data_IF_559682046376
#
_entry.id   IF_559682046376
#
_cell.length_a   1.000
_cell.length_b   1.000
_cell.length_c   1.000
_cell.angle_alpha   90.00
_cell.angle_beta   90.00
_cell.angle_gamma   90.00
#
_symmetry.space_group_name_H-M   'P 1'
#
loop_
_entity.id
_entity.type
_entity.pdbx_description
1 polymer ?
#
# COMPACT_ATOMS: atom_id res chain seq x y z
N UNK A 1 0.97 18.76 -12.79
CA UNK A 1 1.91 18.02 -13.90
C UNK A 1 2.86 19.46 -13.38
N UNK A 2 4.20 18.77 -13.13
CA UNK A 2 5.34 19.79 -13.13
C UNK A 2 5.62 20.09 -11.75
N UNK A 3 4.74 19.58 -10.84
CA UNK A 3 4.87 20.26 -9.51
C UNK A 3 6.04 20.12 -8.76
N UNK A 4 6.49 21.37 -8.25
CA UNK A 4 7.76 21.46 -7.39
C UNK A 4 7.56 20.55 -6.03
N UNK A 5 8.92 19.93 -5.63
CA UNK A 5 8.61 19.45 -4.19
C UNK A 5 8.13 20.08 -3.19
N UNK A 6 8.27 22.02 -3.30
CA UNK A 6 8.00 22.52 -2.13
C UNK A 6 6.06 22.78 -2.43
N UNK A 7 5.62 22.39 -3.23
CA UNK A 7 3.96 23.00 -3.73
C UNK A 7 3.60 21.56 -3.48
N UNK A 8 4.24 20.34 -3.67
CA UNK A 8 3.68 19.01 -3.64
C UNK A 8 2.59 18.84 -2.75
N UNK A 9 2.61 18.71 -1.97
CA UNK A 9 1.91 18.58 -0.27
C UNK A 9 0.41 19.48 -0.52
N UNK A 10 0.49 20.50 -1.14
CA UNK A 10 -0.95 21.55 -1.38
C UNK A 10 -1.30 20.85 -2.41
N UNK A 11 -1.07 19.93 -2.96
CA UNK A 11 -2.17 19.24 -3.83
C UNK A 11 -2.57 17.57 -3.12
N UNK A 12 -2.34 17.35 -2.15
CA UNK A 12 -2.88 16.24 -1.56
C UNK A 12 -4.08 16.42 -0.76
N UNK A 13 -5.34 15.60 -0.87
CA UNK A 13 -6.48 16.16 -0.04
C UNK A 13 -6.50 15.26 0.42
N UNK A 14 -6.10 14.05 0.75
CA UNK A 14 -5.62 13.12 2.28
C UNK A 14 -5.19 12.32 2.33
N UNK A 15 -5.05 11.25 3.25
CA UNK A 15 -3.96 10.00 3.47
C UNK A 15 -5.05 9.18 4.08
N UNK A 16 -4.68 7.59 3.88
CA UNK A 16 -5.38 6.67 4.19
C UNK A 16 -4.21 5.19 4.58
N UNK A 17 -4.73 4.29 5.26
CA UNK A 17 -3.84 3.50 5.22
C UNK A 17 -4.35 2.13 3.88
N UNK A 18 -3.00 1.73 3.24
CA UNK A 18 -3.09 1.02 2.12
C UNK A 18 -2.36 -0.34 2.18
N UNK A 19 -3.09 -1.82 2.07
CA UNK A 19 -2.25 -2.51 2.00
C UNK A 19 -1.61 -3.30 0.57
N UNK A 20 -0.81 -2.46 -0.05
CA UNK A 20 -0.38 -3.41 -1.28
C UNK A 20 0.31 -4.81 -0.95
N UNK A 21 -0.55 -5.45 -1.22
CA UNK A 21 -0.88 -7.39 -1.71
C UNK A 21 0.29 -7.60 -2.50
N UNK A 22 1.02 -8.61 -2.61
CA UNK A 22 1.48 -9.19 -3.61
C UNK A 22 1.72 -10.64 -3.21
N UNK A 23 0.85 -10.87 -4.91
CA UNK A 23 1.44 -12.49 -4.92
C UNK A 23 2.66 -12.72 -6.07
N UNK A 24 3.60 -13.11 -5.19
CA UNK A 24 5.19 -13.12 -5.20
C UNK A 24 5.13 -14.05 -6.48
N UNK A 25 4.65 -15.14 -6.26
CA UNK A 25 4.97 -15.93 -7.91
C UNK A 25 4.51 -15.23 -8.99
N UNK A 26 3.60 -14.87 -8.79
CA UNK A 26 3.11 -13.66 -10.02
C UNK A 26 4.05 -12.93 -10.77
N UNK A 27 4.36 -11.73 -9.41
CA UNK A 27 5.46 -10.78 -9.59
C UNK A 27 6.54 -11.07 -10.16
N UNK A 28 7.14 -12.56 -10.22
CA UNK A 28 8.29 -12.73 -10.08
C UNK A 28 8.49 -13.68 -11.93
N UNK A 29 6.90 -13.74 -12.10
CA UNK A 29 7.09 -14.27 -13.68
C UNK A 29 7.65 -13.48 -14.99
N UNK A 30 7.82 -12.35 -14.29
CA UNK A 30 8.36 -11.19 -15.64
C UNK A 30 8.65 -10.19 -14.90
N UNK A 31 9.70 -9.44 -15.72
CA UNK A 31 10.25 -8.55 -15.42
C UNK A 31 9.73 -7.07 -14.84
N UNK A 32 8.61 -7.15 -15.11
CA UNK A 32 7.13 -6.34 -14.82
C UNK A 32 6.54 -6.56 -13.60
N UNK A 33 6.45 -5.44 -12.21
CA UNK A 33 5.77 -6.34 -11.06
C UNK A 33 4.48 -5.83 -11.43
N UNK A 34 3.79 -5.41 -12.25
CA UNK A 34 2.43 -5.19 -12.32
C UNK A 34 1.01 -6.21 -12.15
N UNK A 35 1.74 -7.30 -12.98
CA UNK A 35 0.82 -9.00 -12.75
C UNK A 35 0.76 -9.19 -11.55
N UNK A 36 1.72 -9.12 -10.19
CA UNK A 36 1.63 -9.95 -8.78
C UNK A 36 0.94 -9.02 -7.92
N UNK A 37 0.36 -7.64 -8.57
CA UNK A 37 0.07 -6.41 -7.78
C UNK A 37 -1.52 -5.95 -8.12
N UNK A 38 -1.88 -6.57 -9.15
CA UNK A 38 -3.31 -6.19 -9.83
C UNK A 38 -4.34 -7.07 -9.31
N UNK A 39 -4.40 -7.97 -9.15
CA UNK A 39 -5.45 -8.92 -8.64
C UNK A 39 -6.55 -8.19 -8.05
N UNK A 40 -7.32 -8.54 -7.92
CA UNK A 40 -9.21 -8.29 -7.76
C UNK A 40 -8.60 -8.05 -6.40
N UNK A 41 -8.79 -6.89 -5.46
CA UNK A 41 -9.02 -6.93 -4.16
C UNK A 41 -7.30 -6.93 -3.64
N UNK A 42 -6.69 -7.09 -4.53
CA UNK A 42 -4.67 -7.06 -3.90
C UNK A 42 -4.41 -5.41 -3.39
N UNK A 43 -5.71 -4.22 -3.53
CA UNK A 43 -5.26 -3.13 -2.69
C UNK A 43 -6.61 -2.00 -1.94
N UNK A 44 -6.54 -3.22 -1.06
CA UNK A 44 -7.38 -2.64 0.04
C UNK A 44 -7.02 -1.25 0.90
N UNK A 45 -7.75 -0.12 0.58
CA UNK A 45 -7.63 1.05 1.46
C UNK A 45 -8.89 1.61 2.18
N UNK A 46 -8.19 2.14 3.28
CA UNK A 46 -9.35 3.00 4.38
C UNK A 46 -8.72 3.02 5.84
N UNK A 47 -9.45 2.73 7.15
CA UNK A 47 -11.20 2.86 6.77
C UNK A 47 -11.51 4.17 6.54
N UNK A 48 -10.85 5.42 6.64
CA UNK A 48 -11.12 5.95 6.20
C UNK A 48 -10.02 7.04 5.19
N UNK A 49 -10.20 8.44 4.61
CA UNK A 49 -9.64 9.45 4.59
C UNK A 49 -9.00 10.47 5.10
N UNK A 50 -8.02 10.48 6.30
CA UNK A 50 -7.93 11.76 6.96
C UNK A 50 -7.20 13.25 6.26
N UNK A 51 -7.71 13.73 6.35
CA UNK A 51 -7.80 15.07 5.77
C UNK A 51 -6.67 15.89 5.59
N UNK A 52 -5.49 16.25 4.52
CA UNK A 52 -4.30 17.07 4.91
C UNK A 52 -3.96 17.79 6.04
N UNK A 53 -4.91 18.26 6.36
CA UNK A 53 -4.73 19.47 7.65
C UNK A 53 -5.33 18.73 9.10
N UNK A 54 -5.23 17.89 8.79
CA UNK A 54 -5.13 17.15 9.93
C UNK A 54 -3.99 16.12 10.18
N UNK A 55 -2.97 15.88 9.19
CA UNK A 55 -1.69 15.61 9.06
C UNK A 55 -0.84 16.63 8.86
N UNK A 56 -0.12 16.99 9.99
CA UNK A 56 0.92 18.26 10.06
C UNK A 56 1.80 17.98 9.49
N UNK A 57 2.64 16.81 9.62
CA UNK A 57 3.60 16.28 8.91
C UNK A 57 3.86 14.47 8.55
N UNK A 58 3.12 14.38 7.28
CA UNK A 58 2.93 12.70 6.69
C UNK A 58 4.37 12.42 6.69
N UNK A 59 5.67 13.26 6.60
CA UNK A 59 6.59 12.56 7.06
C UNK A 59 7.05 12.09 8.42
N UNK A 60 6.30 12.12 9.52
CA UNK A 60 6.69 11.38 10.86
C UNK A 60 5.36 10.82 11.22
N UNK A 61 5.08 9.69 10.36
CA UNK A 61 3.75 8.94 10.38
C UNK A 61 4.36 7.58 11.34
N UNK A 62 4.15 6.65 12.38
CA UNK A 62 4.88 5.70 12.27
C UNK A 62 3.16 4.81 11.85
N UNK A 63 4.15 3.13 11.21
CA UNK A 63 3.73 2.40 10.06
C UNK A 63 3.73 1.18 10.88
N UNK A 64 2.61 0.20 11.10
CA UNK A 64 2.72 -0.86 11.54
C UNK A 64 1.88 -1.64 10.50
N UNK A 65 2.20 -3.32 10.86
CA UNK A 65 1.13 -4.51 10.34
C UNK A 65 1.58 -5.62 10.86
N UNK A 66 0.38 -6.47 11.07
CA UNK A 66 0.35 -7.48 11.77
C UNK A 66 -0.51 -8.55 11.32
N UNK A 67 -0.53 -9.76 11.12
CA UNK A 67 -0.59 -11.04 10.63
C UNK A 67 -1.21 -11.80 12.24
N UNK A 68 -2.19 -11.75 11.90
CA UNK A 68 -2.81 -13.05 13.23
C UNK A 68 -2.21 -12.36 14.38
N UNK A 69 -2.52 -10.70 14.69
CA UNK A 69 -2.24 -10.30 16.04
C UNK A 69 -0.64 -10.26 15.96
N UNK A 70 0.27 -11.01 15.24
CA UNK A 70 1.66 -10.84 15.11
C UNK A 70 2.41 -9.79 14.40
N UNK A 71 3.10 -8.92 14.89
CA UNK A 71 3.91 -7.79 14.16
C UNK A 71 4.45 -8.31 13.33
N UNK A 72 4.42 -7.64 12.39
CA UNK A 72 5.08 -7.73 10.93
C UNK A 72 5.98 -6.72 10.38
N UNK A 73 5.42 -5.78 10.33
CA UNK A 73 5.92 -4.59 10.36
C UNK A 73 6.11 -3.54 11.24
N UNK A 74 7.00 -2.17 11.69
CA UNK A 74 6.87 -1.42 12.60
C UNK A 74 8.42 -0.77 12.29
N UNK A 75 7.92 0.52 11.15
CA UNK A 75 8.60 2.01 11.28
C UNK A 75 7.61 2.95 10.93
N UNK A 76 8.76 4.10 10.28
CA UNK A 76 8.20 5.64 10.67
C UNK A 76 8.24 6.02 9.24
N UNK A 77 7.26 6.77 8.42
CA UNK A 77 7.43 7.80 7.44
C UNK A 77 8.52 8.55 7.21
N UNK A 78 9.19 8.82 8.61
CA UNK A 78 10.71 10.01 8.54
C UNK A 78 12.08 8.58 7.79
N UNK A 79 11.49 7.64 7.76
CA UNK A 79 12.64 6.52 7.37
C UNK A 79 12.52 6.69 5.42
N UNK A 80 11.67 6.60 5.00
CA UNK A 80 11.03 6.75 3.75
C UNK A 80 12.83 7.03 2.62
N UNK A 81 12.92 6.43 1.92
CA UNK A 81 14.10 7.08 0.94
C UNK A 81 13.85 8.25 0.15
N UNK A 82 12.27 8.49 -0.05
CA UNK A 82 11.39 9.65 -1.12
C UNK A 82 10.44 9.89 -0.39
N UNK A 83 10.48 11.15 0.35
CA UNK A 83 9.36 12.04 0.78
C UNK A 83 8.02 11.50 0.37
N UNK A 84 7.16 11.92 0.85
CA UNK A 84 5.49 12.18 0.20
C UNK A 84 5.57 13.05 -1.21
N UNK A 85 6.01 14.02 -0.62
CA UNK A 85 6.38 15.82 -1.89
C UNK A 85 7.47 14.81 -2.88
N UNK A 86 8.71 13.96 -2.61
CA UNK A 86 9.55 13.93 -3.64
C UNK A 86 8.72 13.71 -4.76
N UNK A 87 7.90 11.67 -3.85
CA UNK A 87 7.45 11.19 -5.01
C UNK A 87 6.24 11.77 -5.82
N UNK A 88 5.04 12.80 -4.96
CA UNK A 88 4.56 13.08 -6.13
C UNK A 88 5.20 14.28 -6.92
N UNK A 89 6.33 14.89 -6.80
CA UNK A 89 7.41 15.44 -7.75
C UNK A 89 7.74 15.28 -8.68
N UNK A 90 8.27 14.19 -8.82
CA UNK A 90 9.01 13.35 -9.21
C UNK A 90 7.86 12.58 -10.43
N UNK A 91 6.77 12.19 -10.36
CA UNK A 91 5.73 11.29 -10.81
C UNK A 91 4.99 12.21 -11.57
N UNK A 92 4.96 13.77 -11.05
CA UNK A 92 4.40 14.50 -11.96
C UNK A 92 4.88 15.19 -12.98
N UNK A 93 6.33 15.00 -13.42
CA UNK A 93 6.92 15.34 -14.42
C UNK A 93 6.61 14.40 -15.58
N UNK A 94 6.41 12.96 -15.38
CA UNK A 94 5.80 12.31 -16.52
C UNK A 94 4.79 12.32 -17.03
N UNK A 95 3.38 12.39 -16.00
CA UNK A 95 2.05 12.62 -16.28
C UNK A 95 1.48 13.69 -15.44
N UNK A 96 0.29 13.95 -15.46
CA UNK A 96 -0.73 14.82 -14.97
C UNK A 96 -1.37 13.56 -14.11
N UNK A 97 -1.37 14.26 -12.93
CA UNK A 97 -1.49 13.97 -11.26
C UNK A 97 -3.14 14.48 -11.67
N UNK A 98 -3.96 13.61 -11.64
CA UNK A 98 -5.37 13.92 -11.72
C UNK A 98 -6.12 13.80 -10.14
N UNK A 99 -7.14 14.60 -9.76
CA UNK A 99 -7.83 14.39 -8.04
C UNK A 99 -8.83 13.13 -8.44
N UNK A 100 -8.14 12.56 -7.11
CA UNK A 100 -8.71 11.08 -7.04
C UNK A 100 -7.41 10.01 -7.29
N UNK A 101 -6.32 10.33 -7.82
CA UNK A 101 -5.24 9.41 -7.94
C UNK A 101 -4.99 8.66 -6.65
N UNK A 102 -4.58 7.46 -6.44
CA UNK A 102 -3.73 7.07 -5.20
C UNK A 102 -2.62 6.83 -5.13
N UNK A 103 -1.55 7.57 -4.49
CA UNK A 103 -0.19 7.13 -4.45
C UNK A 103 0.07 5.85 -3.62
N UNK A 104 0.74 4.50 -3.75
CA UNK A 104 1.11 4.09 -2.60
C UNK A 104 2.65 4.22 -2.61
N UNK A 105 2.77 4.43 -1.54
CA UNK A 105 4.16 5.17 -1.20
C UNK A 105 5.48 4.47 -0.65
N UNK A 106 5.25 2.97 -0.69
CA UNK A 106 5.86 1.77 -0.38
C UNK A 106 5.64 0.90 0.82
N UNK A 107 6.60 0.47 0.76
CA UNK A 107 6.22 -0.56 2.45
C UNK A 107 8.03 -0.42 3.22
N UNK A 108 7.73 -0.49 4.63
CA UNK A 108 8.83 -0.47 5.39
C UNK A 108 9.53 -2.37 5.30
N UNK A 109 10.69 -2.61 5.98
CA UNK A 109 10.89 -3.59 6.10
C UNK A 109 9.75 -5.05 6.99
N UNK A 110 10.26 -6.26 6.64
CA UNK A 110 9.07 -6.99 7.21
C UNK A 110 8.24 -7.99 6.42
N UNK A 111 8.20 -7.49 5.32
CA UNK A 111 7.67 -8.28 4.03
C UNK A 111 8.37 -9.87 4.12
N UNK A 112 7.74 -10.75 3.96
CA UNK A 112 8.13 -12.17 4.02
C UNK A 112 9.15 -12.64 3.16
N UNK A 113 8.91 -11.79 2.03
CA UNK A 113 10.21 -11.83 0.94
C UNK A 113 11.62 -12.31 1.38
N UNK A 114 11.87 -11.12 2.18
CA UNK A 114 13.06 -10.64 2.75
C UNK A 114 13.31 -11.77 4.19
N UNK A 115 12.67 -12.59 4.63
CA UNK A 115 12.78 -13.36 5.88
C UNK A 115 13.74 -15.03 5.25
N UNK A 116 14.46 -15.48 6.29
CA UNK A 116 14.45 -16.59 5.71
C UNK A 116 13.70 -17.24 5.96
N UNK A 117 12.79 -17.53 6.85
CA UNK A 117 11.64 -18.48 6.59
C UNK A 117 10.39 -17.79 6.52
N UNK A 118 9.94 -18.35 5.46
CA UNK A 118 8.77 -17.64 4.27
C UNK A 118 7.71 -18.08 5.15
N UNK A 119 6.47 -17.86 5.90
CA UNK A 119 5.64 -17.71 5.87
C UNK A 119 4.36 -16.62 5.33
N UNK A 120 3.93 -17.34 4.07
CA UNK A 120 3.08 -16.54 3.29
C UNK A 120 1.51 -16.87 3.48
N UNK A 121 1.03 -15.91 3.64
CA UNK A 121 -0.54 -15.53 4.14
C UNK A 121 -1.30 -16.86 3.64
N UNK A 122 -2.60 -17.17 4.12
CA UNK A 122 -3.44 -17.92 3.83
C UNK A 122 -4.48 -18.08 4.33
N UNK A 123 -5.70 -18.60 3.73
CA UNK A 123 -7.24 -18.16 3.99
C UNK A 123 -7.27 -18.72 5.23
N UNK A 124 -8.01 -17.56 5.93
CA UNK A 124 -7.98 -17.67 7.48
C UNK A 124 -7.22 -16.56 8.00
N UNK A 125 -6.13 -16.20 7.38
CA UNK A 125 -5.58 -15.08 7.71
C UNK A 125 -6.10 -13.79 8.23
N UNK A 126 -6.05 -12.97 9.17
CA UNK A 126 -6.07 -11.85 9.35
C UNK A 126 -4.75 -11.14 9.68
N UNK A 127 -5.18 -9.82 8.22
CA UNK A 127 -3.90 -8.92 8.06
C UNK A 127 -4.58 -7.51 8.60
N UNK A 128 -3.73 -6.95 9.60
CA UNK A 128 -4.18 -5.95 9.77
C UNK A 128 -2.84 -4.60 9.53
N UNK A 129 -3.00 -3.33 9.30
CA UNK A 129 -2.46 -2.14 8.70
C UNK A 129 -3.05 -0.92 9.47
N UNK A 130 -1.67 -0.18 10.27
CA UNK A 130 -1.94 1.42 10.67
C UNK A 130 -0.80 2.16 10.54
N UNK A 131 -1.16 3.21 9.93
CA UNK A 131 -0.37 4.78 10.06
C UNK A 131 -1.32 5.91 10.45
N UNK A 132 0.00 6.03 11.65
CA UNK A 132 -0.45 6.95 12.87
C UNK A 132 -2.16 7.12 13.33
N UNK A 133 -2.68 8.06 13.27
CA UNK A 133 -4.04 7.62 14.14
C UNK A 133 -5.57 7.37 13.30
N UNK A 134 -5.14 6.99 11.74
CA UNK A 134 -5.82 6.59 10.90
C UNK A 134 -6.76 5.84 10.46
N UNK A 135 -6.84 5.35 12.08
CA UNK A 135 -7.77 3.98 12.17
C UNK A 135 -7.08 3.01 11.95
N UNK A 136 -7.68 1.63 11.85
CA UNK A 136 -7.12 0.25 11.46
C UNK A 136 -7.81 -0.54 10.36
N UNK A 137 -6.93 -0.71 9.38
CA UNK A 137 -7.42 -1.41 8.51
C UNK A 137 -7.17 -2.70 8.64
N UNK A 138 -8.19 -3.56 8.36
CA UNK A 138 -7.93 -5.01 9.01
C UNK A 138 -8.78 -5.72 7.74
N UNK A 139 -7.66 -6.61 6.75
CA UNK A 139 -8.74 -7.76 6.24
C UNK A 139 -8.27 -8.95 6.22
N UNK A 140 -9.30 -10.18 6.16
CA UNK A 140 -10.01 -11.48 6.53
C UNK A 140 -9.31 -11.50 5.05
N UNK A 141 -8.32 -13.05 4.85
CA UNK A 141 -7.72 -13.92 3.83
C UNK A 141 -8.83 -14.75 3.56
N UNK A 142 -9.03 -14.48 2.25
CA UNK A 142 -10.33 -15.74 1.84
C UNK A 142 -9.82 -16.18 0.84
N UNK A 143 -10.50 -17.99 0.68
CA UNK A 143 -10.04 -18.34 -0.82
C UNK A 143 -11.30 -17.94 -1.25
N UNK A 144 -10.97 -16.85 -2.80
CA UNK A 144 -12.01 -16.80 -3.64
C UNK A 144 -12.23 -18.19 -4.33
N UNK A 145 -13.20 -18.85 -4.46
CA UNK A 145 -13.88 -19.81 -4.87
C UNK A 145 -13.39 -19.50 -7.02
N UNK A 146 -13.13 -20.63 -7.39
CA UNK A 146 -12.38 -20.26 -8.91
C UNK A 146 -14.33 -19.80 -9.46
N UNK A 147 -14.63 -19.22 -10.38
CA UNK A 147 -15.81 -19.50 -10.95
C UNK A 147 -15.39 -20.33 -11.38
N UNK A 148 -16.74 -21.39 -11.40
CA UNK A 148 -17.55 -22.46 -12.45
C UNK A 148 -16.88 -22.27 -13.95
N UNK A 149 -15.76 -22.70 -14.49
CA UNK A 149 -15.71 -22.52 -15.60
C UNK A 149 -16.71 -22.79 -16.32
N UNK A 150 -16.96 -21.78 -17.18
CA UNK A 150 -18.31 -21.67 -18.44
C UNK A 150 -17.42 -23.01 -19.38
N UNK A 151 -18.12 -24.07 -19.33
CA UNK A 151 -17.62 -24.88 -20.52
C UNK A 151 -17.67 -23.92 -22.09
N UNK A 152 -16.26 -23.68 -22.54
CA UNK A 152 -16.56 -23.09 -23.93
C UNK A 152 -17.09 -24.58 -25.11
N UNK A 153 -18.16 -23.37 -25.71
CA UNK A 153 -18.56 -24.14 -26.60
C UNK A 153 -17.62 -23.55 -27.69
#
# INVERSE_FOLDING_TARGET
>A
RNVSKRDALAHVFGYCNSNDLSARDLQMRTSQWLLGKTPDKFLPLGPCIVSADEVPNPQKLRIRCWVNGQQRQDSNTADMIFSIAHIISYASQYFTLEPGDVISTGTPEGVIFGMQQKQWLRPGDSVAVEVGDFGRLTNLMVNVPRAASAKAR
#
